data_IF_401068547605
#
_entry.id   IF_401068547605
#
_cell.length_a   1.000
_cell.length_b   1.000
_cell.length_c   1.000
_cell.angle_alpha   90.00
_cell.angle_beta   90.00
_cell.angle_gamma   90.00
#
_symmetry.space_group_name_H-M   'P 1'
#
loop_
_entity.id
_entity.type
_entity.pdbx_description
1 polymer ?
#
# COMPACT_ATOMS: atom_id res chain seq x y z
N UNK A 1 17.82 11.13 4.53
CA UNK A 1 16.88 10.58 5.95
C UNK A 1 17.34 11.47 6.79
N UNK A 2 16.95 12.04 7.39
CA UNK A 2 17.72 13.57 8.71
C UNK A 2 17.95 12.84 9.62
N UNK A 3 19.00 13.32 10.12
CA UNK A 3 20.25 12.77 11.34
C UNK A 3 19.65 13.00 12.78
N UNK A 4 19.61 12.07 13.56
CA UNK A 4 19.47 12.27 14.83
C UNK A 4 19.90 13.36 16.02
N UNK A 5 21.07 13.58 15.31
CA UNK A 5 22.00 14.60 15.95
C UNK A 5 21.28 16.07 15.44
N UNK A 6 20.77 16.09 14.21
CA UNK A 6 20.63 17.41 13.30
C UNK A 6 19.07 17.55 14.07
N UNK A 7 18.03 16.53 14.27
CA UNK A 7 17.17 16.90 15.27
C UNK A 7 17.16 17.40 16.71
N UNK A 8 17.57 16.95 17.15
CA UNK A 8 18.35 17.33 18.33
C UNK A 8 18.84 19.12 18.46
N UNK A 9 19.84 19.34 17.37
CA UNK A 9 20.32 20.65 17.16
C UNK A 9 19.09 21.39 17.15
N UNK A 10 18.37 21.65 16.13
CA UNK A 10 17.17 21.80 15.50
C UNK A 10 16.03 22.52 16.11
N UNK A 11 15.57 21.15 16.96
CA UNK A 11 14.39 20.75 17.84
C UNK A 11 14.49 21.13 19.00
N UNK A 12 15.89 20.89 19.56
CA UNK A 12 16.06 20.60 21.33
C UNK A 12 15.79 19.07 21.69
N UNK A 13 15.09 17.85 20.52
CA UNK A 13 14.12 16.87 20.76
C UNK A 13 15.33 15.38 20.61
N UNK A 14 15.13 14.67 21.65
CA UNK A 14 15.94 13.39 21.29
C UNK A 14 14.81 12.41 19.99
N UNK A 15 15.07 11.89 19.20
CA UNK A 15 14.23 11.20 18.46
C UNK A 15 14.92 9.20 18.72
N UNK A 16 14.11 8.47 19.25
CA UNK A 16 14.26 6.89 19.41
C UNK A 16 13.88 6.17 18.33
N UNK A 17 14.56 5.78 17.47
CA UNK A 17 14.12 4.94 16.41
C UNK A 17 15.60 4.64 16.21
N UNK A 18 15.51 3.28 16.08
CA UNK A 18 16.99 2.77 16.27
C UNK A 18 17.24 2.37 14.55
N UNK A 19 18.34 2.44 14.44
CA UNK A 19 19.12 2.52 13.37
C UNK A 19 18.81 1.30 12.23
N UNK A 20 18.66 0.09 12.88
CA UNK A 20 18.02 -0.98 12.34
C UNK A 20 16.53 -0.60 11.79
N UNK A 21 16.13 -0.10 12.59
CA UNK A 21 14.32 0.28 11.76
C UNK A 21 14.48 1.43 10.75
N UNK A 22 15.60 2.20 10.87
CA UNK A 22 15.82 3.11 9.59
C UNK A 22 16.33 2.76 8.49
N UNK A 23 17.21 2.15 8.86
CA UNK A 23 17.65 1.23 7.90
C UNK A 23 16.28 0.15 6.36
N UNK A 24 16.01 -0.40 7.61
CA UNK A 24 14.51 -1.18 7.07
C UNK A 24 13.82 -0.45 6.81
N UNK A 25 13.44 0.95 7.03
CA UNK A 25 12.44 1.81 6.22
C UNK A 25 12.77 2.18 5.04
N UNK A 26 13.65 2.39 4.97
CA UNK A 26 14.49 2.93 3.80
C UNK A 26 15.02 1.63 2.55
N UNK A 27 14.96 0.81 3.12
CA UNK A 27 14.89 -0.58 2.09
C UNK A 27 13.80 -1.02 1.80
N UNK A 28 12.75 -1.13 2.52
CA UNK A 28 11.13 -0.94 1.87
C UNK A 28 11.04 0.23 1.01
N UNK A 29 11.08 1.03 1.34
CA UNK A 29 10.73 2.55 0.06
C UNK A 29 11.69 1.99 -1.03
N UNK A 30 12.86 1.84 -1.15
CA UNK A 30 13.86 1.75 -2.46
C UNK A 30 13.20 0.48 -2.97
N UNK A 31 13.21 -1.05 -2.39
CA UNK A 31 12.27 -1.70 -3.02
C UNK A 31 10.84 -1.85 -3.74
N UNK A 32 9.54 -0.85 -3.02
CA UNK A 32 8.70 -0.86 -3.52
C UNK A 32 9.10 0.66 -4.83
N UNK A 33 10.17 0.94 -5.03
CA UNK A 33 10.17 2.24 -5.81
C UNK A 33 11.26 1.40 -7.38
N UNK A 34 11.27 0.01 -6.98
CA UNK A 34 11.98 -0.65 -7.83
C UNK A 34 13.53 -0.33 -7.75
N UNK A 35 14.78 -0.26 -6.62
CA UNK A 35 15.66 0.50 -6.40
C UNK A 35 16.15 0.03 -5.28
N UNK A 36 15.60 -1.51 -5.20
CA UNK A 36 16.53 -2.06 -4.38
C UNK A 36 17.70 -2.62 -4.61
N UNK A 37 19.01 -2.88 -3.74
CA UNK A 37 20.04 -2.94 -3.70
C UNK A 37 20.58 -4.01 -4.40
N UNK A 38 20.02 -5.23 -4.72
CA UNK A 38 20.57 -6.33 -5.14
C UNK A 38 19.92 -6.24 -7.14
N UNK A 39 19.14 -4.98 -7.07
CA UNK A 39 19.20 -4.73 -8.50
C UNK A 39 20.62 -4.57 -9.38
N UNK A 40 20.47 -5.19 -10.18
CA UNK A 40 21.93 -4.73 -11.48
C UNK A 40 21.40 -4.74 -13.01
N UNK A 41 22.30 -4.53 -13.49
CA UNK A 41 22.00 -5.00 -15.19
C UNK A 41 22.15 -6.29 -15.49
N UNK A 42 22.14 -7.37 -14.70
CA UNK A 42 21.95 -8.52 -14.93
C UNK A 42 20.85 -9.24 -13.77
N UNK A 43 20.28 -8.40 -13.08
CA UNK A 43 19.41 -8.68 -11.68
C UNK A 43 17.92 -7.83 -12.24
N UNK A 44 16.82 -7.96 -12.72
CA UNK A 44 15.82 -7.38 -13.30
C UNK A 44 14.65 -7.67 -12.22
N UNK A 45 13.96 -6.62 -11.40
CA UNK A 45 12.90 -6.55 -10.78
C UNK A 45 11.62 -6.80 -11.20
N UNK A 46 10.68 -8.37 -10.46
CA UNK A 46 9.46 -8.52 -10.68
C UNK A 46 8.52 -7.48 -10.31
N UNK A 47 8.78 -6.15 -9.34
CA UNK A 47 7.79 -5.64 -9.12
C UNK A 47 6.98 -6.35 -7.75
N UNK A 48 7.30 -7.06 -7.55
CA UNK A 48 7.04 -7.43 -6.15
C UNK A 48 6.57 -6.88 -5.14
N UNK A 49 6.79 -6.28 -4.29
CA UNK A 49 6.83 -5.01 -3.54
C UNK A 49 5.25 -4.38 -3.86
N UNK A 50 5.21 -3.32 -4.82
CA UNK A 50 4.51 -2.74 -5.32
C UNK A 50 2.71 -3.44 -5.85
N UNK A 51 3.38 -4.91 -6.04
CA UNK A 51 2.10 -5.91 -6.39
C UNK A 51 1.41 -6.35 -4.82
N UNK A 52 2.15 -6.74 -4.03
CA UNK A 52 1.91 -6.80 -2.83
C UNK A 52 1.12 -5.90 -2.19
N UNK A 53 1.44 -4.51 -2.19
CA UNK A 53 0.82 -3.51 -1.54
C UNK A 53 0.02 -2.57 -2.10
N UNK A 54 -0.26 -2.65 -3.55
CA UNK A 54 -1.38 -2.60 -3.89
C UNK A 54 -2.68 -3.98 -4.06
N UNK A 55 -2.20 -5.04 -4.11
CA UNK A 55 -3.68 -5.41 -3.82
C UNK A 55 -3.60 -5.98 -2.29
N UNK A 56 -3.70 -5.46 -1.35
CA UNK A 56 -4.20 -5.21 0.02
C UNK A 56 -4.82 -4.02 -0.11
N UNK A 57 -4.20 -2.84 -0.76
CA UNK A 57 -4.89 -1.76 -0.66
C UNK A 57 -5.93 -2.29 -1.49
N UNK A 58 -6.04 -2.58 -2.71
CA UNK A 58 -6.98 -2.58 -3.72
C UNK A 58 -8.05 -3.43 -2.89
N UNK A 59 -7.57 -4.79 -2.16
CA UNK A 59 -8.82 -5.50 -0.93
C UNK A 59 -9.43 -4.92 -0.11
N UNK A 60 -8.55 -3.55 0.91
CA UNK A 60 -9.17 -2.94 1.70
C UNK A 60 -9.91 -1.66 1.74
N UNK A 61 -10.04 -1.11 0.10
CA UNK A 61 -10.76 -0.30 -0.06
C UNK A 61 -11.38 0.10 -1.15
N UNK A 62 -11.83 -1.52 -1.94
CA UNK A 62 -12.74 -1.21 -3.15
C UNK A 62 -14.08 -1.20 -2.64
N UNK A 63 -14.79 -1.85 -1.41
CA UNK A 63 -16.06 -2.32 -1.13
C UNK A 63 -16.00 -1.46 0.26
N UNK A 64 -15.03 -0.34 0.79
CA UNK A 64 -15.23 0.75 1.90
C UNK A 64 -16.31 1.50 1.73
N UNK A 65 -17.33 2.05 2.35
CA UNK A 65 -18.16 2.89 2.70
C UNK A 65 -17.88 3.88 4.12
N UNK A 66 -18.18 4.95 3.59
CA UNK A 66 -17.93 5.75 4.99
C UNK A 66 -18.72 6.58 4.70
N UNK A 67 -19.78 6.63 6.17
CA UNK A 67 -20.95 7.85 6.48
C UNK A 67 -20.81 8.73 7.45
N UNK A 68 -20.50 9.64 7.46
CA UNK A 68 -20.41 10.89 8.70
C UNK A 68 -21.95 11.24 8.81
N UNK A 69 -22.53 10.78 9.98
CA UNK A 69 -23.71 11.34 10.61
C UNK A 69 -23.72 12.24 11.68
N UNK A 70 -24.92 13.00 11.93
CA UNK A 70 -24.81 13.46 13.65
C UNK A 70 -24.91 12.53 14.56
N UNK A 71 -24.33 13.20 15.77
CA UNK A 71 -24.06 11.92 16.66
C UNK A 71 -25.51 11.12 17.12
N UNK A 72 -26.77 11.88 17.41
CA UNK A 72 -28.34 10.80 17.14
C UNK A 72 -28.62 10.50 16.05
N UNK A 73 -28.06 9.92 14.92
CA UNK A 73 -28.59 9.23 13.83
C UNK A 73 -29.27 10.25 13.17
N UNK A 74 -28.80 11.26 12.34
CA UNK A 74 -29.46 11.86 11.46
C UNK A 74 -28.57 13.37 11.00
N UNK A 75 -28.94 14.01 10.23
CA UNK A 75 -28.33 15.25 9.46
C UNK A 75 -28.44 16.02 10.66
N UNK A 76 -26.82 16.99 10.28
CA UNK A 76 -26.29 18.05 11.19
C UNK A 76 -25.20 18.61 10.46
N UNK A 77 -24.86 20.15 10.60
CA UNK A 77 -24.21 21.00 9.68
C UNK A 77 -22.93 20.48 10.24
N UNK A 78 -22.46 20.30 11.08
CA UNK A 78 -20.85 19.74 11.61
C UNK A 78 -20.59 18.11 10.93
N UNK A 79 -21.86 17.44 10.66
CA UNK A 79 -21.55 16.01 10.08
C UNK A 79 -21.67 16.20 8.42
N UNK A 80 -22.30 16.92 8.13
CA UNK A 80 -22.62 17.19 6.80
C UNK A 80 -20.97 17.70 6.15
N UNK A 81 -20.36 19.15 7.29
CA UNK A 81 -19.44 19.47 6.87
C UNK A 81 -18.17 17.91 6.85
N UNK A 82 -18.20 17.99 7.33
CA UNK A 82 -17.06 16.65 7.79
C UNK A 82 -17.08 15.78 6.91
N UNK A 83 -18.32 15.07 6.68
CA UNK A 83 -18.74 14.13 5.39
C UNK A 83 -17.93 14.90 4.14
N UNK A 84 -18.76 15.88 3.51
CA UNK A 84 -18.61 16.53 2.47
C UNK A 84 -16.67 16.46 2.15
N UNK A 85 -16.13 17.11 3.21
CA UNK A 85 -14.81 17.13 3.83
C UNK A 85 -13.82 15.73 3.03
N UNK A 86 -14.37 14.75 4.04
CA UNK A 86 -13.81 13.05 3.71
C UNK A 86 -14.14 12.91 2.78
N UNK A 87 -15.10 12.81 2.20
CA UNK A 87 -15.66 12.54 0.54
C UNK A 87 -14.64 12.69 -0.46
N UNK A 88 -14.02 14.35 -0.15
CA UNK A 88 -13.16 14.88 -1.14
C UNK A 88 -11.60 13.61 -1.36
N UNK A 89 -11.45 13.32 -0.16
CA UNK A 89 -10.09 12.61 0.16
C UNK A 89 -10.43 10.81 -0.60
N UNK A 90 -11.40 10.42 -0.19
CA UNK A 90 -12.11 9.05 -0.29
C UNK A 90 -11.61 8.13 -1.83
N UNK A 91 -11.54 9.08 -2.82
CA UNK A 91 -10.81 8.99 -4.59
C UNK A 91 -9.44 8.55 -4.23
N UNK A 92 -8.80 9.62 -3.54
CA UNK A 92 -7.17 9.49 -3.81
C UNK A 92 -6.37 7.90 -2.68
N UNK A 93 -7.74 7.97 -1.55
CA UNK A 93 -7.33 7.13 -0.08
C UNK A 93 -6.62 6.16 -0.88
N UNK A 94 -7.22 5.15 -1.72
CA UNK A 94 -5.99 3.75 -2.15
C UNK A 94 -4.62 3.97 -2.38
N UNK A 95 -4.27 4.54 -3.00
CA UNK A 95 -3.42 4.66 -3.60
C UNK A 95 -2.39 5.77 -2.09
N UNK A 96 -2.64 6.20 -1.33
CA UNK A 96 -2.35 6.43 0.15
C UNK A 96 -2.17 5.16 0.92
N UNK A 97 -3.31 4.66 1.07
CA UNK A 97 -3.20 3.15 1.63
C UNK A 97 -2.15 2.32 1.50
N UNK A 98 -2.14 2.11 -0.39
CA UNK A 98 -0.79 1.32 -0.94
C UNK A 98 0.49 2.08 -0.32
N UNK A 99 0.34 2.82 0.02
CA UNK A 99 2.35 3.32 0.23
C UNK A 99 2.56 3.30 1.86
N UNK A 100 1.21 3.52 2.45
CA UNK A 100 1.47 2.92 3.70
C UNK A 100 1.25 1.68 4.34
N UNK A 101 0.74 0.47 3.30
CA UNK A 101 1.14 -0.90 3.27
C UNK A 101 2.26 -1.04 2.66
N UNK A 102 3.03 -0.35 2.33
CA UNK A 102 4.40 -0.69 1.75
C UNK A 102 5.24 0.06 2.39
N UNK A 103 5.26 0.55 3.34
CA UNK A 103 6.74 1.62 3.75
C UNK A 103 5.78 0.80 5.25
N UNK A 104 4.85 0.59 5.76
CA UNK A 104 4.66 0.43 7.31
C UNK A 104 3.50 1.33 7.70
N UNK A 105 3.65 2.53 7.22
CA UNK A 105 3.05 3.34 8.06
C UNK A 105 2.61 5.01 7.04
N UNK A 106 1.24 5.56 7.52
CA UNK A 106 0.99 6.53 7.03
C UNK A 106 0.40 7.84 7.82
N UNK A 107 0.50 8.76 7.83
CA UNK A 107 0.33 10.27 8.75
C UNK A 107 -0.66 10.33 6.97
N UNK A 108 -2.46 11.05 7.85
CA UNK A 108 -3.32 11.93 7.38
C UNK A 108 -3.40 13.11 8.00
N UNK A 109 -2.69 14.25 7.89
CA UNK A 109 -2.53 15.15 8.29
C UNK A 109 -3.74 16.47 7.92
N UNK A 110 -4.79 16.56 8.48
CA UNK A 110 -5.79 17.78 7.76
C UNK A 110 -5.14 19.12 8.11
N UNK A 111 -5.22 19.83 7.03
CA UNK A 111 -4.67 21.27 7.31
C UNK A 111 -6.42 22.36 6.50
N UNK A 112 -6.06 23.72 6.86
CA UNK A 112 -7.59 24.18 6.53
C UNK A 112 -6.55 25.21 5.45
N UNK A 113 -7.77 24.78 4.28
CA UNK A 113 -7.26 26.02 2.95
C UNK A 113 -8.59 26.52 2.22
N UNK A 114 -8.32 27.46 2.87
CA UNK A 114 -9.64 28.50 2.67
C UNK A 114 -10.66 28.62 4.04
N UNK A 115 -12.14 27.59 3.35
CA UNK A 115 -12.97 27.94 3.83
C UNK A 115 -13.30 26.38 4.16
N UNK A 116 -12.24 25.15 3.59
CA UNK A 116 -12.35 23.92 3.44
C UNK A 116 -11.05 23.49 4.18
N UNK A 117 -11.25 21.87 3.88
CA UNK A 117 -10.19 20.85 4.35
C UNK A 117 -9.59 20.71 3.44
N UNK A 118 -8.06 20.73 3.70
CA UNK A 118 -7.11 19.65 2.60
C UNK A 118 -6.42 18.53 3.54
N UNK A 119 -5.90 17.73 3.28
CA UNK A 119 -5.24 16.27 3.60
C UNK A 119 -3.85 16.22 3.36
N UNK A 120 -2.70 16.62 3.92
CA UNK A 120 -1.50 16.29 3.70
C UNK A 120 -1.07 14.58 3.94
N UNK A 121 -0.86 14.07 2.98
CA UNK A 121 -0.45 12.64 3.09
C UNK A 121 0.92 12.52 3.12
N UNK A 122 2.07 12.11 4.83
CA UNK A 122 3.42 11.54 5.07
C UNK A 122 3.28 10.48 5.30
N UNK A 123 4.11 10.07 4.25
CA UNK A 123 4.51 8.10 4.15
C UNK A 123 5.76 7.70 5.43
N UNK A 124 6.03 6.78 5.90
CA UNK A 124 6.86 6.20 6.44
C UNK A 124 8.20 6.89 6.76
N UNK A 125 8.79 7.52 5.53
CA UNK A 125 10.00 7.77 4.85
C UNK A 125 9.87 9.47 5.28
N UNK A 126 8.90 10.38 5.31
CA UNK A 126 8.34 11.69 5.02
C UNK A 126 8.14 12.15 6.49
N UNK A 127 8.01 11.53 7.46
CA UNK A 127 7.85 11.93 9.34
C UNK A 127 8.87 11.29 10.12
N UNK A 128 9.15 12.01 11.20
CA UNK A 128 9.77 11.46 12.30
C UNK A 128 8.98 11.29 13.39
N UNK A 129 8.63 10.26 13.78
CA UNK A 129 8.21 10.30 15.21
C UNK A 129 9.11 10.25 16.38
N UNK A 130 8.82 11.27 17.02
CA UNK A 130 9.39 11.61 18.38
C UNK A 130 8.75 10.92 19.65
N UNK A 131 7.47 10.60 20.36
CA UNK A 131 7.23 9.82 21.05
C UNK A 131 5.61 9.23 20.93
N UNK A 132 5.11 8.29 21.47
CA UNK A 132 3.94 7.50 21.37
C UNK A 132 3.09 7.47 22.43
N UNK A 133 1.98 7.65 22.33
CA UNK A 133 0.87 7.18 23.61
C UNK A 133 0.89 5.91 24.14
N UNK A 134 0.24 5.45 24.94
CA UNK A 134 0.02 4.02 24.83
C UNK A 134 -0.74 2.93 24.03
N UNK A 135 -1.06 3.41 23.00
CA UNK A 135 -2.10 2.94 21.62
C UNK A 135 -0.39 2.88 20.56
N UNK A 136 0.41 3.12 21.37
CA UNK A 136 1.13 3.23 19.82
C UNK A 136 1.27 4.26 18.87
N UNK A 137 0.23 4.56 19.33
CA UNK A 137 0.00 6.07 18.46
C UNK A 137 1.06 7.26 18.63
N UNK A 138 1.71 7.62 17.26
CA UNK A 138 2.62 9.23 17.62
C UNK A 138 1.75 10.20 18.62
N UNK A 139 2.80 10.43 19.83
CA UNK A 139 2.29 11.45 20.55
C UNK A 139 2.55 13.45 19.49
N UNK A 140 4.09 12.82 19.38
CA UNK A 140 4.89 14.57 18.58
C UNK A 140 5.09 13.61 17.58
N UNK A 141 5.05 14.58 16.66
CA UNK A 141 5.66 14.06 15.07
C UNK A 141 6.52 15.14 14.58
N UNK A 142 7.34 15.24 13.75
CA UNK A 142 8.25 15.99 12.78
C UNK A 142 7.65 15.87 11.41
N UNK A 143 6.86 16.56 10.46
CA UNK A 143 6.91 16.27 8.89
C UNK A 143 7.95 16.87 8.39
N UNK A 144 8.15 16.45 7.21
CA UNK A 144 9.91 16.69 6.57
C UNK A 144 9.24 17.29 4.79
N UNK A 145 9.12 18.10 4.86
CA UNK A 145 9.00 19.07 3.01
C UNK A 145 10.04 19.04 2.90
N UNK A 146 10.17 18.40 1.53
CA UNK A 146 11.24 19.23 0.63
C UNK A 146 10.92 20.03 -0.89
N UNK A 147 11.76 21.26 -0.91
CA UNK A 147 11.75 21.81 -2.04
C UNK A 147 13.00 22.28 -2.87
N UNK A 148 12.73 22.17 -3.90
CA UNK A 148 13.90 22.91 -4.70
C UNK A 148 13.67 24.17 -5.48
N UNK A 149 14.45 25.13 -5.29
CA UNK A 149 14.21 26.44 -6.01
C UNK A 149 15.41 27.18 -6.45
N UNK A 150 15.80 26.97 -7.99
CA UNK A 150 16.79 27.27 -8.49
C UNK A 150 18.11 26.21 -7.58
N UNK A 151 19.05 26.64 -7.38
CA UNK A 151 20.23 26.03 -7.38
C UNK A 151 20.09 25.69 -5.36
N UNK A 152 19.47 26.10 -4.71
CA UNK A 152 18.80 25.97 -3.07
C UNK A 152 18.51 24.77 -2.98
N UNK A 153 18.33 23.83 -1.93
CA UNK A 153 17.07 23.35 -1.22
C UNK A 153 16.97 23.48 -0.23
N UNK A 154 15.76 23.42 0.08
CA UNK A 154 14.84 24.14 1.32
C UNK A 154 14.11 22.62 2.11
N UNK A 155 14.25 22.90 2.93
CA UNK A 155 13.72 21.75 3.82
C UNK A 155 12.93 22.45 5.30
N UNK A 156 11.60 22.07 5.21
CA UNK A 156 10.78 22.87 6.61
C UNK A 156 10.35 21.44 7.28
N UNK A 157 10.80 22.07 8.67
CA UNK A 157 10.31 21.10 9.49
C UNK A 157 9.71 21.57 10.09
N UNK A 158 8.17 20.90 10.34
CA UNK A 158 7.45 21.23 11.05
C UNK A 158 6.60 20.24 12.55
N UNK A 159 7.12 20.15 13.09
CA UNK A 159 6.89 19.43 14.45
C UNK A 159 5.34 20.04 15.23
N UNK A 160 5.16 18.52 15.45
CA UNK A 160 3.53 18.70 15.63
C UNK A 160 3.77 18.06 17.28
N UNK A 161 3.42 18.53 18.46
CA UNK A 161 3.56 17.94 19.69
C UNK A 161 2.70 18.09 20.73
N UNK A 162 1.98 16.83 21.08
CA UNK A 162 0.44 16.98 21.87
C UNK A 162 1.07 17.22 23.69
N UNK A 163 1.02 18.12 24.13
CA UNK A 163 1.78 18.09 25.30
C UNK A 163 0.91 17.27 26.42
N UNK A 164 0.15 16.62 26.15
CA UNK A 164 -1.15 16.12 27.29
C UNK A 164 -1.79 17.20 27.37
N UNK A 165 -2.40 16.67 28.83
CA UNK A 165 -3.96 17.27 29.28
C UNK A 165 -3.21 18.80 30.52
N UNK A 166 -3.58 19.99 30.28
CA UNK A 166 -3.36 21.07 31.19
C UNK A 166 -4.53 21.28 32.53
N UNK A 167 -4.03 21.33 33.64
CA UNK A 167 -5.25 21.10 34.30
C UNK A 167 -5.11 22.78 34.60
N UNK A 168 -6.71 23.36 33.85
CA UNK A 168 -7.08 25.18 33.95
C UNK A 168 -8.39 24.46 34.81
N UNK A 169 -8.40 25.21 35.95
CA UNK A 169 -9.57 25.26 37.04
C UNK A 169 -10.18 23.49 37.24
N UNK A 170 -11.63 23.50 36.78
CA UNK A 170 -11.94 21.86 36.92
C UNK A 170 -12.43 21.31 35.83
N UNK A 171 -11.39 21.46 34.58
CA UNK A 171 -11.87 20.93 33.34
C UNK A 171 -10.38 20.60 32.96
N UNK A 172 -9.39 19.70 32.45
CA UNK A 172 -8.48 19.28 31.56
C UNK A 172 -8.56 19.01 30.32
N UNK A 173 -7.66 20.07 29.80
CA UNK A 173 -7.34 20.47 28.88
C UNK A 173 -6.65 20.62 28.20
N UNK A 174 -6.47 19.77 26.76
CA UNK A 174 -5.38 18.90 26.30
C UNK A 174 -3.97 19.91 25.57
N UNK A 175 -2.91 20.40 25.46
CA UNK A 175 -2.75 21.11 24.95
C UNK A 175 -1.67 21.02 23.67
N UNK A 176 -2.24 21.31 22.11
CA UNK A 176 -1.25 20.92 21.20
C UNK A 176 -0.42 21.85 20.57
N UNK A 177 1.00 21.99 20.30
CA UNK A 177 1.84 23.15 19.56
C UNK A 177 2.30 22.40 18.64
N UNK A 178 2.67 23.50 17.76
CA UNK A 178 3.03 23.60 16.13
C UNK A 178 4.36 24.39 15.86
N UNK A 179 5.55 23.45 15.60
CA UNK A 179 6.45 24.73 15.39
C UNK A 179 7.37 24.59 14.09
N UNK A 180 7.41 25.61 13.02
CA UNK A 180 8.19 25.29 11.86
C UNK A 180 9.53 25.61 11.72
N UNK A 181 10.63 25.10 11.11
CA UNK A 181 11.83 25.64 10.96
C UNK A 181 11.93 25.66 9.56
N UNK A 182 12.30 25.99 8.98
CA UNK A 182 13.11 26.17 7.59
C UNK A 182 14.24 26.23 7.54
N UNK A 183 15.15 25.26 6.45
CA UNK A 183 17.05 25.54 6.33
C UNK A 183 17.02 25.34 4.88
N UNK A 184 17.82 26.02 4.70
CA UNK A 184 18.34 26.08 2.90
C UNK A 184 19.71 25.63 3.31
N UNK A 185 20.23 24.80 2.09
CA UNK A 185 21.16 24.25 1.72
C UNK A 185 21.85 24.24 0.25
N UNK A 186 22.64 23.89 -0.48
CA UNK A 186 23.15 24.27 -1.74
C UNK A 186 23.34 22.57 -2.03
N UNK A 187 22.73 22.05 -1.80
CA UNK A 187 23.20 19.84 -1.68
C UNK A 187 21.71 19.73 -1.07
N UNK A 188 21.41 18.47 -1.95
CA UNK A 188 20.22 17.94 -1.16
C UNK A 188 20.24 16.61 -0.17
N UNK A 189 22.32 16.42 0.05
CA UNK A 189 22.62 15.44 1.37
C UNK A 189 22.46 16.49 2.52
N UNK A 190 22.78 17.54 2.76
CA UNK A 190 22.92 18.21 4.09
C UNK A 190 21.61 19.58 4.39
N UNK A 191 21.31 19.41 5.45
CA UNK A 191 19.86 20.22 5.31
C UNK A 191 20.84 21.83 5.46
N UNK A 192 21.62 22.07 6.10
CA UNK A 192 22.30 23.70 5.93
C UNK A 192 21.98 24.44 6.94
N UNK A 193 21.74 25.95 6.88
CA UNK A 193 21.44 26.79 7.69
C UNK A 193 20.12 27.20 7.73
N UNK A 194 19.44 27.47 8.93
CA UNK A 194 18.42 28.01 9.38
C UNK A 194 18.17 28.98 8.76
N UNK A 195 16.51 29.81 7.74
CA UNK A 195 16.55 30.83 7.10
C UNK A 195 15.27 30.86 7.62
N UNK A 196 14.50 32.05 7.48
CA UNK A 196 12.72 33.17 7.72
C UNK A 196 12.58 32.04 6.95
N UNK A 197 10.51 32.14 7.53
CA UNK A 197 9.68 30.92 6.87
C UNK A 197 9.29 31.82 5.23
N UNK A 198 9.66 33.01 5.60
CA UNK A 198 9.52 34.14 4.28
C UNK A 198 10.57 33.68 2.96
N UNK A 199 11.39 33.28 3.43
CA UNK A 199 12.54 33.06 2.42
C UNK A 199 11.81 31.87 1.24
N UNK A 200 10.62 31.06 1.40
CA UNK A 200 10.06 30.30 0.60
C UNK A 200 8.74 31.28 0.23
N UNK A 201 8.49 31.14 -0.60
CA UNK A 201 6.89 32.16 -0.69
C UNK A 201 5.23 31.00 -0.09
N UNK A 202 5.64 29.92 -0.75
CA UNK A 202 4.61 29.08 -0.24
C UNK A 202 4.30 29.05 1.71
N UNK A 203 5.70 29.33 2.02
CA UNK A 203 5.81 29.24 3.71
C UNK A 203 5.83 30.47 4.09
N UNK A 204 5.66 31.64 3.76
CA UNK A 204 5.69 32.72 3.89
C UNK A 204 4.33 33.23 5.19
N UNK A 205 3.05 32.24 5.20
CA UNK A 205 2.14 32.94 5.48
C UNK A 205 2.08 32.06 6.89
N UNK A 206 2.74 31.08 7.31
CA UNK A 206 2.84 29.96 8.58
C UNK A 206 4.02 31.03 9.62
N UNK A 207 3.04 30.33 10.82
CA UNK A 207 3.95 31.12 12.10
C UNK A 207 4.98 29.89 12.49
N UNK A 208 6.14 30.90 12.93
CA UNK A 208 6.96 29.45 13.79
C UNK A 208 6.30 28.93 14.58
N UNK A 209 5.79 29.38 15.73
CA UNK A 209 5.04 28.53 16.95
C UNK A 209 3.66 28.98 16.85
N UNK A 210 2.95 27.94 17.01
CA UNK A 210 1.05 28.26 17.81
C UNK A 210 0.99 27.62 18.28
N UNK A 211 0.03 27.68 19.18
CA UNK A 211 -0.68 26.31 20.60
C UNK A 211 -2.14 26.54 20.05
N UNK A 212 -2.39 25.53 20.51
CA UNK A 212 -4.25 25.16 20.86
C UNK A 212 -4.34 24.74 21.75
N UNK A 213 -5.75 25.17 22.48
CA UNK A 213 -6.20 24.57 23.41
C UNK A 213 -7.38 23.34 23.39
N UNK A 214 -7.64 22.29 24.10
CA UNK A 214 -9.43 22.18 24.00
C UNK A 214 -9.03 21.06 22.96
N UNK A 215 -7.84 20.53 22.58
CA UNK A 215 -7.35 19.39 22.27
C UNK A 215 -7.67 18.15 22.99
N UNK A 216 -7.69 16.91 22.36
CA UNK A 216 -7.87 15.62 23.28
C UNK A 216 -6.61 14.71 22.84
N UNK A 217 -6.73 14.62 21.54
CA UNK A 217 -5.61 13.59 20.95
C UNK A 217 -4.64 14.66 19.80
N UNK A 218 -3.72 13.84 19.36
CA UNK A 218 -2.84 14.47 18.28
C UNK A 218 -3.77 14.49 17.37
N UNK A 219 -3.46 15.75 16.03
CA UNK A 219 -4.23 16.52 15.58
C UNK A 219 -3.94 15.93 13.88
N UNK A 220 -3.90 14.61 13.79
CA UNK A 220 -3.69 13.83 12.36
C UNK A 220 -3.92 12.82 12.75
N UNK A 221 -4.40 11.70 11.40
CA UNK A 221 -4.89 10.14 11.89
C UNK A 221 -3.30 9.73 11.40
N UNK A 222 -2.98 8.22 12.15
CA UNK A 222 -2.23 7.55 11.85
C UNK A 222 -2.50 5.96 11.54
N UNK A 223 -2.13 5.69 9.97
CA UNK A 223 -2.41 4.64 9.63
C UNK A 223 -0.79 3.49 10.13
N UNK A 224 -1.37 2.45 10.76
CA UNK A 224 -0.05 1.61 11.15
C UNK A 224 -0.39 0.52 10.42
N UNK A 225 0.26 -0.05 9.55
CA UNK A 225 0.02 -1.55 9.04
C UNK A 225 -0.32 -2.56 10.18
N UNK A 226 -0.92 -3.53 10.50
CA UNK A 226 -1.43 -4.78 11.61
C UNK A 226 -0.39 -5.37 11.40
N UNK A 227 0.87 -5.05 11.50
CA UNK A 227 1.68 -6.83 11.27
C UNK A 227 2.48 -6.25 12.42
N UNK A 228 2.78 -7.19 13.35
CA UNK A 228 4.01 -7.07 14.69
C UNK A 228 5.63 -6.87 13.96
N UNK A 229 6.20 -5.85 14.57
CA UNK A 229 7.43 -5.50 14.29
C UNK A 229 8.57 -6.86 14.64
N UNK A 230 8.76 -7.13 13.56
CA UNK A 230 9.90 -8.24 13.17
C UNK A 230 11.01 -7.73 13.42
N UNK A 231 11.62 -6.87 13.09
CA UNK A 231 12.81 -5.78 13.23
C UNK A 231 13.32 -5.20 14.46
N UNK A 232 12.39 -4.67 15.35
CA UNK A 232 12.24 -4.37 16.33
C UNK A 232 10.50 -4.60 17.28
N UNK A 233 10.66 -5.44 18.19
CA UNK A 233 9.42 -5.71 18.75
C UNK A 233 9.18 -4.85 19.75
N UNK A 234 10.25 -3.92 20.40
CA UNK A 234 9.35 -2.75 21.01
C UNK A 234 9.11 -1.43 20.73
N UNK A 235 9.42 -1.62 19.54
CA UNK A 235 9.43 -0.08 18.49
C UNK A 235 7.46 0.22 18.21
N UNK A 236 7.24 1.19 18.35
CA UNK A 236 5.89 1.51 18.37
C UNK A 236 5.42 1.41 16.37
N UNK A 237 6.22 1.71 15.63
CA UNK A 237 6.33 1.77 14.43
C UNK A 237 5.65 0.40 13.59
N UNK A 238 5.46 0.82 12.39
CA UNK A 238 4.75 -0.39 11.47
C UNK A 238 5.98 -0.77 10.70
N UNK A 239 5.43 -1.70 10.23
CA UNK A 239 6.56 -2.66 9.06
C UNK A 239 5.94 -3.02 7.87
N UNK A 240 6.31 -2.93 6.82
CA UNK A 240 6.12 -3.10 5.53
C UNK A 240 5.29 -4.88 5.71
N UNK A 241 4.23 -4.56 4.35
CA UNK A 241 3.64 -6.09 4.18
C UNK A 241 4.66 -7.29 4.19
N UNK A 242 5.59 -6.33 3.32
CA UNK A 242 6.95 -7.58 2.62
C UNK A 242 8.07 -7.61 3.59
N UNK A 243 8.28 -7.25 5.05
CA UNK A 243 8.82 -7.33 5.53
C UNK A 243 9.40 -8.60 5.68
N UNK A 244 8.75 -9.58 5.70
CA UNK A 244 9.14 -10.58 5.98
C UNK A 244 9.47 -11.61 5.28
N UNK A 245 9.44 -11.44 3.98
CA UNK A 245 10.10 -11.45 2.49
C UNK A 245 10.95 -11.21 1.33
N UNK A 246 11.42 -9.70 1.95
CA UNK A 246 12.59 -9.85 1.75
C UNK A 246 13.96 -9.93 0.71
N UNK A 247 13.96 -11.19 1.42
CA UNK A 247 15.01 -12.47 0.90
C UNK A 247 14.19 -13.01 -0.23
N UNK A 248 13.45 -13.50 0.05
CA UNK A 248 12.07 -14.12 -0.93
C UNK A 248 11.83 -13.78 -2.59
N UNK A 249 11.78 -12.15 -1.92
CA UNK A 249 11.61 -11.04 -3.58
C UNK A 249 13.28 -11.20 -3.86
N UNK A 250 14.17 -11.11 -2.99
CA UNK A 250 15.33 -10.90 -3.93
C UNK A 250 15.65 -11.96 -4.39
N UNK A 251 15.27 -13.24 -3.97
CA UNK A 251 15.67 -14.42 -4.82
C UNK A 251 14.44 -14.70 -5.83
N UNK A 252 12.96 -14.20 -5.82
CA UNK A 252 12.58 -14.43 -6.93
C UNK A 252 12.74 -13.15 -8.34
N UNK A 253 13.54 -12.06 -7.87
CA UNK A 253 14.30 -10.92 -8.74
C UNK A 253 15.48 -12.32 -9.87
N UNK A 254 16.17 -12.75 -8.83
CA UNK A 254 17.24 -13.75 -9.28
C UNK A 254 16.56 -14.40 -10.36
N UNK A 255 16.37 -15.21 -9.52
CA UNK A 255 15.64 -16.66 -10.55
C UNK A 255 14.68 -16.29 -12.24
N UNK A 256 13.99 -14.88 -11.98
CA UNK A 256 13.45 -14.54 -12.97
C UNK A 256 14.45 -13.88 -14.24
N UNK A 257 15.75 -12.78 -13.62
CA UNK A 257 16.48 -13.06 -14.18
C UNK A 257 17.71 -13.84 -14.80
N UNK A 258 17.56 -15.46 -14.03
CA UNK A 258 18.14 -16.42 -14.39
C UNK A 258 18.03 -16.85 -15.54
N UNK A 259 16.45 -16.72 -15.63
CA UNK A 259 15.47 -17.47 -17.04
C UNK A 259 15.33 -16.37 -18.17
N UNK A 260 15.61 -15.67 -17.74
CA UNK A 260 15.56 -14.27 -19.24
C UNK A 260 16.97 -14.81 -20.03
N UNK A 261 17.94 -15.18 -18.72
CA UNK A 261 19.55 -15.20 -19.47
C UNK A 261 19.25 -16.67 -19.64
N UNK A 262 18.50 -17.63 -19.80
CA UNK A 262 18.25 -19.30 -19.93
C UNK A 262 18.13 -18.73 -21.49
N UNK A 263 17.30 -17.89 -21.94
CA UNK A 263 16.57 -17.90 -23.21
C UNK A 263 17.62 -16.84 -24.30
N UNK A 264 18.63 -15.66 -23.85
CA UNK A 264 19.77 -15.29 -24.22
C UNK A 264 20.50 -15.80 -24.53
N UNK A 265 21.13 -16.67 -23.94
CA UNK A 265 22.44 -17.61 -24.02
C UNK A 265 21.66 -18.72 -24.47
N UNK A 266 20.65 -19.34 -24.77
CA UNK A 266 20.57 -20.51 -25.30
C UNK A 266 20.03 -19.87 -27.03
N UNK A 267 19.94 -18.95 -27.30
CA UNK A 267 19.34 -18.05 -28.64
C UNK A 267 20.56 -19.38 -29.45
N UNK A 268 19.31 -19.65 -30.39
CA UNK A 268 20.62 -20.72 -31.81
C UNK A 268 21.60 -19.01 -32.34
N UNK A 269 22.83 -20.20 -32.69
CA UNK A 269 23.89 -20.12 -32.90
C UNK A 269 24.25 -20.78 -33.91
N UNK A 270 25.07 -19.96 -35.04
CA UNK A 270 25.49 -20.77 -36.07
C UNK A 270 26.86 -20.37 -36.24
N UNK A 271 27.68 -21.55 -35.27
CA UNK A 271 29.22 -21.32 -35.47
C UNK A 271 29.99 -21.81 -37.04
N UNK A 272 30.37 -20.64 -37.86
CA UNK A 272 30.97 -20.48 -39.04
C UNK A 272 32.11 -20.11 -39.47
N UNK A 273 32.38 -20.86 -40.22
CA UNK A 273 34.20 -20.25 -40.72
C UNK A 273 34.09 -18.94 -41.44
N UNK A 274 35.25 -18.08 -41.26
CA UNK A 274 34.92 -16.90 -41.84
C UNK A 274 35.44 -16.92 -43.17
N UNK A 275 35.30 -18.05 -43.82
CA UNK A 275 35.67 -18.31 -45.19
C UNK A 275 33.97 -18.87 -46.17
N UNK A 276 33.15 -19.19 -45.32
CA UNK A 276 31.76 -19.51 -45.16
C UNK A 276 30.96 -17.55 -45.52
N UNK A 277 31.50 -16.70 -45.43
CA UNK A 277 31.12 -15.25 -45.39
C UNK A 277 31.15 -15.08 -46.49
N UNK A 278 30.11 -13.85 -46.82
CA UNK A 278 30.02 -13.22 -47.79
C UNK A 278 31.26 -12.05 -47.99
N UNK A 279 31.97 -11.48 -48.34
CA UNK A 279 33.08 -10.88 -48.54
C UNK A 279 32.61 -8.92 -49.22
N UNK A 280 32.72 -8.20 -48.48
CA UNK A 280 32.39 -6.75 -48.90
C UNK A 280 32.64 -6.33 -50.19
N UNK A 281 32.38 -5.63 -51.24
CA UNK A 281 32.75 -5.86 -52.58
C UNK A 281 33.67 -4.49 -52.54
N UNK A 282 33.94 -3.66 -51.58
CA UNK A 282 34.60 -2.30 -51.33
C UNK A 282 35.47 -2.43 -50.52
N UNK A 283 35.77 -3.10 -49.45
CA UNK A 283 36.62 -2.92 -48.37
C UNK A 283 37.30 -4.52 -48.09
N UNK A 284 36.67 -6.16 -49.29
CA UNK A 284 37.85 -7.09 -48.83
C UNK A 284 37.11 -7.93 -48.25
N UNK A 285 36.89 -7.45 -46.87
CA UNK A 285 36.82 -8.24 -45.68
C UNK A 285 35.32 -9.27 -45.71
N UNK A 286 35.51 -10.08 -44.70
CA UNK A 286 34.06 -10.88 -44.41
C UNK A 286 32.94 -9.99 -43.59
N UNK A 287 32.04 -10.07 -43.99
CA UNK A 287 31.10 -9.35 -43.99
C UNK A 287 30.07 -10.36 -43.19
N UNK A 288 29.94 -10.44 -41.38
CA UNK A 288 28.60 -11.02 -41.16
C UNK A 288 27.09 -10.40 -40.69
N UNK A 289 26.06 -10.73 -41.71
CA UNK A 289 24.93 -10.24 -41.80
C UNK A 289 24.14 -10.12 -40.67
N UNK A 290 24.23 -11.29 -39.73
CA UNK A 290 23.38 -11.46 -38.78
C UNK A 290 24.29 -11.54 -37.32
N UNK A 291 24.75 -10.70 -36.61
CA UNK A 291 25.37 -11.03 -35.95
C UNK A 291 24.85 -11.59 -34.32
N UNK A 292 23.75 -11.92 -34.55
CA UNK A 292 22.78 -12.64 -33.44
C UNK A 292 22.90 -13.79 -33.72
N UNK A 293 22.69 -14.19 -35.13
CA UNK A 293 22.57 -15.74 -35.28
C UNK A 293 24.36 -16.25 -35.68
N UNK A 294 24.91 -15.94 -36.46
CA UNK A 294 26.58 -16.30 -36.71
C UNK A 294 27.79 -15.74 -35.87
N UNK A 295 28.40 -17.00 -35.23
CA UNK A 295 29.35 -16.63 -34.80
C UNK A 295 30.84 -16.85 -35.35
N UNK A 296 31.37 -16.10 -35.78
CA UNK A 296 32.57 -16.19 -36.39
C UNK A 296 33.86 -16.89 -35.46
N UNK A 297 34.19 -18.32 -35.83
CA UNK A 297 35.56 -19.04 -35.42
C UNK A 297 36.71 -18.71 -36.43
N UNK A 298 37.56 -17.50 -36.22
CA UNK A 298 39.06 -17.58 -36.68
C UNK A 298 39.73 -18.67 -36.23
N UNK A 299 39.32 -20.42 -36.93
CA UNK A 299 40.41 -21.43 -36.88
C UNK A 299 41.52 -21.32 -37.60
N UNK A 300 42.80 -21.29 -37.08
CA UNK A 300 44.32 -21.19 -37.20
C UNK A 300 44.01 -23.26 -37.98
N UNK A 301 43.16 -23.75 -37.53
CA UNK A 301 43.13 -25.46 -37.86
C UNK A 301 41.65 -25.54 -38.03
N UNK A 302 41.20 -26.05 -39.37
CA UNK A 302 39.53 -26.04 -39.44
C UNK A 302 38.75 -27.02 -38.51
N UNK A 303 38.20 -25.99 -38.26
CA UNK A 303 36.33 -26.53 -37.32
C UNK A 303 36.24 -27.92 -38.43
N UNK A 304 36.52 -28.32 -37.23
CA UNK A 304 36.12 -29.90 -37.59
C UNK A 304 36.97 -30.65 -38.75
N UNK A 305 37.59 -31.61 -37.66
CA UNK A 305 38.22 -32.56 -38.25
C UNK A 305 37.38 -33.50 -38.96
N UNK A 306 36.52 -33.25 -40.01
CA UNK A 306 35.93 -33.78 -41.47
C UNK A 306 35.13 -33.02 -42.26
N UNK A 307 35.43 -31.25 -42.29
CA UNK A 307 34.91 -30.53 -43.55
C UNK A 307 33.46 -29.96 -43.34
N UNK A 308 33.31 -29.66 -42.04
CA UNK A 308 32.35 -29.29 -41.41
C UNK A 308 32.39 -27.56 -41.56
N UNK A 309 31.89 -26.91 -42.44
CA UNK A 309 32.05 -25.13 -42.81
C UNK A 309 30.65 -24.33 -41.45
N UNK A 310 30.39 -25.30 -40.51
CA UNK A 310 29.33 -24.77 -39.84
C UNK A 310 29.20 -25.63 -38.80
N UNK A 311 28.84 -25.47 -37.67
CA UNK A 311 28.11 -25.78 -36.39
C UNK A 311 27.09 -25.36 -35.56
N UNK A 312 25.82 -26.08 -35.05
CA UNK A 312 24.59 -25.48 -34.51
C UNK A 312 25.08 -25.41 -33.50
N UNK A 313 24.80 -24.69 -32.41
CA UNK A 313 24.67 -24.20 -31.02
C UNK A 313 23.13 -24.29 -30.94
N UNK A 314 22.56 -25.01 -30.72
CA UNK A 314 21.23 -25.18 -29.75
C UNK A 314 21.33 -26.05 -28.45
N UNK A 315 21.30 -25.53 -27.05
CA UNK A 315 21.57 -26.11 -26.09
C UNK A 315 19.92 -26.62 -25.74
N UNK A 316 19.84 -27.35 -24.76
CA UNK A 316 18.25 -27.73 -24.47
C UNK A 316 18.15 -26.65 -23.00
N UNK A 317 16.77 -25.73 -23.29
CA UNK A 317 16.32 -25.16 -21.95
C UNK A 317 16.03 -26.00 -20.76
N UNK A 318 16.54 -25.18 -19.43
CA UNK A 318 15.97 -25.77 -18.28
C UNK A 318 15.06 -24.33 -17.45
N UNK A 319 14.43 -24.11 -18.94
CA UNK A 319 12.95 -22.94 -18.40
C UNK A 319 12.24 -23.75 -17.54
N UNK A 320 11.57 -25.22 -17.15
CA UNK A 320 10.85 -25.54 -16.54
C UNK A 320 11.12 -25.92 -15.10
N UNK A 321 12.31 -25.81 -14.92
CA UNK A 321 13.01 -26.00 -13.73
C UNK A 321 13.12 -24.77 -13.03
N UNK A 322 13.49 -24.06 -14.07
CA UNK A 322 13.31 -22.35 -13.34
C UNK A 322 12.26 -21.56 -13.02
N UNK A 323 11.35 -22.42 -13.94
CA UNK A 323 9.96 -21.94 -13.37
C UNK A 323 9.51 -22.38 -12.29
N UNK A 324 9.38 -23.65 -12.20
CA UNK A 324 8.90 -24.35 -11.17
C UNK A 324 9.45 -23.68 -9.81
N UNK A 325 10.83 -23.55 -9.76
CA UNK A 325 11.43 -23.01 -8.95
C UNK A 325 10.78 -21.28 -8.28
N UNK A 326 10.62 -20.77 -9.36
CA UNK A 326 10.15 -19.26 -9.33
C UNK A 326 8.67 -19.41 -8.41
N UNK A 327 7.82 -20.06 -8.91
CA UNK A 327 6.71 -21.00 -8.60
C UNK A 327 6.53 -20.63 -7.27
N UNK A 328 8.12 -21.65 -6.61
CA UNK A 328 8.01 -22.13 -5.30
C UNK A 328 8.08 -20.87 -4.66
N UNK A 329 9.02 -20.13 -4.72
CA UNK A 329 9.19 -19.02 -4.30
C UNK A 329 8.09 -17.70 -4.43
N UNK A 330 7.42 -17.88 -4.97
CA UNK A 330 6.25 -16.52 -5.28
C UNK A 330 5.28 -17.39 -4.24
N UNK A 331 4.60 -18.60 -4.10
CA UNK A 331 4.17 -18.97 -3.19
C UNK A 331 4.48 -18.43 -1.86
N UNK A 332 5.71 -18.85 -1.49
CA UNK A 332 6.09 -18.47 -0.03
C UNK A 332 6.10 -17.27 0.21
N UNK A 333 6.23 -16.45 -0.85
CA UNK A 333 6.32 -15.05 -0.44
C UNK A 333 4.93 -14.89 -0.35
N UNK A 334 3.91 -15.06 -1.01
CA UNK A 334 2.70 -15.05 -0.41
C UNK A 334 1.88 -14.90 0.81
N UNK A 335 2.49 -16.40 1.45
CA UNK A 335 2.37 -16.83 2.17
C UNK A 335 2.97 -16.11 3.45
N UNK A 336 4.53 -15.60 3.41
CA UNK A 336 5.01 -14.66 4.15
C UNK A 336 4.41 -13.52 4.46
N UNK A 337 3.92 -12.47 3.43
CA UNK A 337 3.18 -11.92 3.26
C UNK A 337 1.26 -11.79 3.56
N UNK A 338 1.07 -12.77 4.42
CA UNK A 338 -0.84 -12.97 3.84
C UNK A 338 -0.89 -12.69 2.93
N UNK A 339 -0.72 -13.41 1.82
CA UNK A 339 -1.49 -13.23 0.70
C UNK A 339 -2.33 -14.40 0.40
N UNK A 340 -2.91 -14.45 -0.22
CA UNK A 340 -3.90 -15.75 -0.92
C UNK A 340 -3.12 -16.47 -2.15
N UNK A 341 -3.02 -17.82 -1.90
CA UNK A 341 -2.57 -18.81 -3.09
C UNK A 341 -2.67 -17.83 -4.49
N UNK A 342 -2.12 -17.92 -5.01
CA UNK A 342 -2.12 -17.55 -6.89
C UNK A 342 -2.83 -16.03 -7.04
N UNK A 343 -2.30 -15.02 -5.99
CA UNK A 343 -2.13 -13.96 -6.43
C UNK A 343 -1.00 -13.41 -6.76
N UNK A 344 0.08 -14.18 -6.75
CA UNK A 344 1.62 -13.70 -7.51
C UNK A 344 1.83 -14.99 -7.93
N UNK A 345 1.72 -16.04 -7.61
CA UNK A 345 2.18 -17.51 -8.30
C UNK A 345 0.41 -17.86 -9.38
N UNK A 346 1.15 -18.89 -10.53
CA UNK A 346 0.18 -19.29 -11.43
C UNK A 346 -0.91 -20.05 -10.32
N UNK A 347 -2.23 -19.58 -10.27
CA UNK A 347 -3.38 -20.54 -10.03
C UNK A 347 -3.36 -21.76 -10.87
N UNK A 348 -2.52 -22.04 -11.78
CA UNK A 348 -2.70 -23.58 -12.30
C UNK A 348 -1.56 -24.57 -11.97
N UNK A 349 -0.84 -23.88 -11.29
CA UNK A 349 0.31 -24.49 -10.80
C UNK A 349 -0.03 -24.88 -9.61
N UNK A 350 -0.79 -24.17 -8.78
CA UNK A 350 -1.19 -24.81 -7.27
C UNK A 350 -1.49 -26.32 -7.21
N UNK A 351 -1.02 -27.03 -6.68
CA UNK A 351 -0.73 -28.22 -6.00
C UNK A 351 -2.55 -28.52 -5.39
N UNK A 352 -3.07 -29.00 -6.18
CA UNK A 352 -3.98 -29.75 -6.07
C UNK A 352 -5.08 -30.17 -4.66
N UNK A 353 -5.04 -29.72 -3.42
CA UNK A 353 -5.99 -29.38 -2.71
C UNK A 353 -6.97 -28.53 -2.36
N UNK A 354 -8.63 -28.74 -2.12
CA UNK A 354 -9.13 -27.47 -1.91
C UNK A 354 -9.10 -27.17 -0.48
N UNK A 355 -8.64 -28.05 0.45
CA UNK A 355 -8.53 -27.27 1.17
C UNK A 355 -7.40 -26.27 2.08
N UNK A 356 -6.09 -26.28 1.17
CA UNK A 356 -5.28 -25.72 1.16
C UNK A 356 -5.64 -24.62 0.49
N UNK A 357 -5.90 -24.34 -0.58
CA UNK A 357 -6.90 -23.10 -0.95
C UNK A 357 -7.44 -22.58 -0.18
N UNK A 358 -8.46 -22.98 0.24
CA UNK A 358 -9.61 -22.72 1.34
C UNK A 358 -8.98 -21.67 2.67
N UNK A 359 -8.15 -22.77 3.43
CA UNK A 359 -7.24 -22.44 4.49
C UNK A 359 -6.85 -21.19 3.96
N UNK A 360 -5.58 -20.72 2.73
CA UNK A 360 -5.31 -19.71 2.19
C UNK A 360 -6.03 -18.33 2.48
N UNK A 361 -6.99 -18.56 1.90
CA UNK A 361 -7.92 -17.36 1.34
C UNK A 361 -8.47 -16.95 2.87
N UNK A 362 -8.66 -17.55 3.81
CA UNK A 362 -9.58 -17.56 4.70
C UNK A 362 -8.07 -16.67 6.05
N UNK A 363 -6.83 -17.34 6.08
CA UNK A 363 -5.65 -16.39 6.26
C UNK A 363 -5.76 -15.19 5.51
N UNK A 364 -6.07 -14.76 4.38
CA UNK A 364 -6.22 -13.33 3.75
C UNK A 364 -6.95 -12.96 4.14
N UNK A 365 -8.14 -12.90 3.91
CA UNK A 365 -9.62 -12.47 4.50
C UNK A 365 -9.26 -11.76 6.27
N UNK A 366 -9.03 -12.78 6.73
CA UNK A 366 -8.33 -12.18 8.38
C UNK A 366 -7.26 -10.84 8.20
N UNK A 367 -6.41 -10.94 7.43
CA UNK A 367 -5.12 -9.87 6.85
C UNK A 367 -5.66 -9.15 6.76
N UNK A 368 -6.81 -9.11 5.02
CA UNK A 368 -7.47 -7.97 5.12
C UNK A 368 -8.24 -7.34 6.07
N UNK A 369 -8.91 -7.98 6.82
CA UNK A 369 -9.75 -7.48 7.91
C UNK A 369 -9.02 -6.64 9.01
N UNK A 370 -8.09 -7.10 9.53
CA UNK A 370 -6.74 -6.28 10.53
C UNK A 370 -6.57 -5.07 9.36
N UNK A 371 -6.24 -5.16 8.32
CA UNK A 371 -5.93 -3.96 7.62
C UNK A 371 -7.15 -2.69 7.65
N UNK A 372 -8.30 -2.68 7.42
CA UNK A 372 -9.21 -2.51 7.47
C UNK A 372 -9.73 -1.67 8.73
N UNK A 373 -9.51 -2.85 9.86
CA UNK A 373 -9.25 -1.80 11.31
C UNK A 373 -8.51 -0.79 11.63
N UNK A 374 -7.17 -1.30 11.19
CA UNK A 374 -6.53 -0.18 11.20
C UNK A 374 -6.68 1.03 10.01
N UNK A 375 -7.13 0.81 9.18
CA UNK A 375 -7.61 2.10 8.61
C UNK A 375 -8.79 2.71 8.88
N UNK A 376 -10.09 1.98 9.44
CA UNK A 376 -10.74 2.44 10.21
C UNK A 376 -10.47 3.71 11.54
N UNK A 377 -9.62 2.59 12.20
CA UNK A 377 -8.76 3.78 13.40
C UNK A 377 -8.17 5.08 13.18
N UNK A 378 -7.22 5.07 12.00
CA UNK A 378 -6.95 5.97 11.32
C UNK A 378 -7.71 7.54 10.70
N UNK A 379 -8.90 6.74 10.09
CA UNK A 379 -9.64 7.84 9.51
C UNK A 379 -10.64 7.98 10.50
N UNK A 380 -11.01 7.83 11.43
CA UNK A 380 -11.26 8.21 13.04
C UNK A 380 -10.98 9.42 13.32
N UNK A 381 -9.01 8.73 13.64
CA UNK A 381 -8.20 9.81 14.04
C UNK A 381 -7.82 10.86 13.39
N UNK A 382 -8.08 10.92 11.75
CA UNK A 382 -8.22 11.90 11.16
C UNK A 382 -9.74 12.80 10.86
N UNK A 383 -10.62 12.65 11.39
CA UNK A 383 -11.90 12.94 11.00
C UNK A 383 -11.73 13.81 13.00
N UNK A 384 -11.38 12.78 13.81
CA UNK A 384 -11.49 14.47 14.72
C UNK A 384 -10.75 15.42 14.34
N UNK A 385 -9.25 15.08 13.91
CA UNK A 385 -8.44 16.31 13.10
C UNK A 385 -9.50 17.27 12.70
N UNK A 386 -9.80 16.83 12.09
CA UNK A 386 -10.85 18.00 10.87
C UNK A 386 -11.77 18.46 12.13
N UNK A 387 -12.50 17.69 12.82
CA UNK A 387 -13.25 18.76 13.73
C UNK A 387 -13.06 19.66 14.50
N UNK A 388 -11.50 18.99 15.06
CA UNK A 388 -10.98 20.02 15.87
C UNK A 388 -10.58 21.50 15.33
N UNK A 389 -9.97 21.44 13.57
CA UNK A 389 -9.40 22.64 12.54
C UNK A 389 -10.92 23.04 12.54
N UNK A 390 -12.46 22.27 12.19
CA UNK A 390 -13.05 22.99 11.67
C UNK A 390 -14.15 24.28 12.86
N UNK A 391 -13.45 23.42 14.12
CA UNK A 391 -13.81 23.93 15.28
C UNK A 391 -12.86 25.30 15.60
N UNK A 392 -11.66 25.44 15.72
CA UNK A 392 -10.52 26.18 15.82
C UNK A 392 -10.72 27.42 14.86
N UNK A 393 -10.92 26.95 13.61
CA UNK A 393 -11.63 27.91 12.75
C UNK A 393 -12.59 28.62 12.05
N UNK A 394 -13.55 27.84 12.57
CA UNK A 394 -14.88 28.03 12.27
C UNK A 394 -15.47 28.21 11.59
N UNK A 395 -15.06 27.13 10.91
CA UNK A 395 -15.43 26.31 9.50
C UNK A 395 -16.77 26.19 9.14
N UNK A 396 -17.66 25.20 10.42
CA UNK A 396 -18.94 25.05 10.30
C UNK A 396 -19.60 25.13 12.15
N UNK A 397 -20.98 24.96 12.63
CA UNK A 397 -21.14 25.64 13.25
C UNK A 397 -20.93 24.63 14.30
N UNK A 398 -20.36 24.20 15.61
CA UNK A 398 -20.62 22.99 16.50
C UNK A 398 -21.70 22.13 16.95
N UNK A 399 -21.12 20.59 16.70
CA UNK A 399 -22.29 19.76 16.68
C UNK A 399 -21.18 18.32 16.88
N UNK A 400 -22.00 17.56 17.06
CA UNK A 400 -21.28 15.97 17.43
C UNK A 400 -21.69 15.35 15.82
N UNK A 401 -20.58 14.51 16.12
CA UNK A 401 -20.99 13.27 14.59
C UNK A 401 -20.15 12.28 15.28
N UNK A 402 -21.10 10.87 14.14
CA UNK A 402 -20.62 9.67 14.51
C UNK A 402 -20.34 9.36 13.30
N UNK A 403 -19.47 8.34 12.74
CA UNK A 403 -18.79 7.62 11.74
C UNK A 403 -18.52 6.22 11.33
N UNK A 404 -19.30 6.04 10.48
CA UNK A 404 -19.89 4.40 9.82
C UNK A 404 -18.86 3.92 9.33
N UNK A 405 -18.41 2.85 9.64
CA UNK A 405 -17.73 2.09 8.02
C UNK A 405 -18.76 1.39 7.73
N UNK A 406 -18.68 0.33 6.33
CA UNK A 406 -19.00 -0.74 5.95
C UNK A 406 -18.43 -1.08 4.86
N UNK A 407 -17.70 -2.24 5.11
CA UNK A 407 -16.79 -3.14 4.57
C UNK A 407 -17.88 -4.47 3.96
N UNK A 408 -17.64 -5.02 2.63
CA UNK A 408 -18.25 -6.49 2.20
C UNK A 408 -17.50 -7.48 2.49
N UNK A 409 -18.16 -8.28 2.80
CA UNK A 409 -17.76 -9.67 3.24
C UNK A 409 -17.80 -10.64 2.37
N UNK A 410 -17.08 -10.04 1.57
CA UNK A 410 -17.19 -11.20 -0.43
C UNK A 410 -16.15 -11.64 -0.13
N UNK A 411 -14.84 -11.43 0.87
CA UNK A 411 -13.37 -12.63 0.59
C UNK A 411 -13.51 -13.24 1.53
N UNK A 412 -14.52 -13.61 2.71
CA UNK A 412 -14.80 -14.04 3.81
C UNK A 412 -15.53 -15.28 4.00
N UNK A 413 -16.63 -15.07 2.70
CA UNK A 413 -17.69 -15.79 2.48
C UNK A 413 -18.06 -16.01 1.17
N UNK A 414 -17.98 -17.33 0.52
CA UNK A 414 -18.72 -17.75 -0.96
C UNK A 414 -19.71 -17.97 -0.54
N UNK A 415 -20.33 -16.39 -1.29
CA UNK A 415 -21.69 -16.48 -1.33
C UNK A 415 -22.76 -17.34 -2.03
N UNK A 416 -21.71 -18.09 -3.16
CA UNK A 416 -22.57 -18.86 -3.80
C UNK A 416 -22.87 -20.58 -2.66
N UNK A 417 -21.42 -20.63 -2.24
CA UNK A 417 -21.73 -21.80 -1.25
C UNK A 417 -22.73 -21.26 -0.16
N UNK A 418 -22.76 -20.43 0.73
CA UNK A 418 -23.60 -19.85 1.51
C UNK A 418 -25.64 -19.79 0.79
N UNK A 419 -25.55 -19.05 -0.18
CA UNK A 419 -26.83 -19.10 -1.04
C UNK A 419 -27.50 -20.85 -1.14
N UNK A 420 -26.47 -21.80 -1.59
CA UNK A 420 -26.71 -23.22 -1.80
C UNK A 420 -27.13 -23.99 -0.57
N UNK A 421 -26.49 -23.40 0.81
CA UNK A 421 -26.80 -23.82 1.97
C UNK A 421 -27.41 -23.09 2.70
N UNK A 422 -28.26 -21.71 2.67
CA UNK A 422 -29.13 -21.50 3.36
C UNK A 422 -30.74 -21.83 2.46
N UNK A 423 -30.78 -22.00 0.91
CA UNK A 423 -31.64 -22.31 0.56
C UNK A 423 -31.71 -24.27 0.82
N UNK A 424 -30.95 -24.71 1.28
CA UNK A 424 -31.17 -26.32 1.65
C UNK A 424 -31.45 -26.16 2.38
N UNK A 425 -31.53 -25.01 3.54
CA UNK A 425 -32.13 -24.89 5.06
C UNK A 425 -33.76 -24.39 5.15
N UNK A 426 -33.72 -23.58 3.66
CA UNK A 426 -34.92 -22.78 3.95
C UNK A 426 -35.97 -24.28 3.00
N UNK A 427 -35.51 -25.31 1.92
CA UNK A 427 -36.11 -26.26 1.23
C UNK A 427 -36.25 -27.51 2.80
N UNK A 428 -35.55 -27.50 3.76
CA UNK A 428 -35.57 -28.00 5.21
C UNK A 428 -36.65 -27.61 6.07
N UNK A 429 -37.41 -26.26 5.62
CA UNK A 429 -37.76 -25.69 6.45
C UNK A 429 -37.33 -25.23 8.13
N UNK A 430 -36.13 -25.39 8.26
CA UNK A 430 -34.81 -25.17 9.43
C UNK A 430 -34.74 -23.31 9.26
N UNK A 431 -35.35 -22.50 7.83
CA UNK A 431 -35.16 -21.24 7.87
C UNK A 431 -36.57 -20.94 7.33
N UNK A 432 -36.53 -19.71 6.90
CA UNK A 432 -38.01 -18.93 6.50
C UNK A 432 -37.28 -17.95 5.17
N UNK A 433 -37.94 -17.92 4.27
CA UNK A 433 -37.51 -17.42 2.91
C UNK A 433 -37.39 -15.58 2.89
N UNK A 434 -38.29 -15.07 3.99
CA UNK A 434 -37.76 -13.86 4.37
C UNK A 434 -36.48 -13.41 4.92
N UNK A 435 -36.14 -14.50 6.14
CA UNK A 435 -34.38 -14.68 6.43
C UNK A 435 -33.46 -14.74 5.46
N UNK A 436 -33.85 -16.08 4.26
CA UNK A 436 -33.00 -16.00 3.20
C UNK A 436 -32.66 -14.87 2.68
N UNK A 437 -33.67 -14.09 2.06
CA UNK A 437 -33.86 -12.71 1.58
C UNK A 437 -32.73 -11.54 2.11
N UNK A 438 -32.94 -11.36 3.37
CA UNK A 438 -32.42 -10.67 4.14
C UNK A 438 -30.85 -10.99 4.16
N UNK A 439 -30.26 -12.29 4.48
CA UNK A 439 -29.20 -12.80 4.84
C UNK A 439 -28.49 -12.73 2.84
N UNK A 440 -28.92 -12.64 1.99
CA UNK A 440 -28.11 -12.95 0.44
C UNK A 440 -28.58 -11.55 -0.17
N UNK A 441 -29.53 -10.97 0.68
CA UNK A 441 -29.50 -9.60 -0.67
C UNK A 441 -29.29 -8.45 0.02
N UNK A 442 -29.09 -8.45 1.49
CA UNK A 442 -29.02 -7.37 2.49
C UNK A 442 -30.56 -6.35 2.59
N UNK A 443 -31.71 -6.84 2.66
CA UNK A 443 -33.12 -6.06 2.23
C UNK A 443 -33.17 -6.11 4.35
N UNK A 444 -33.88 -5.12 4.03
CA UNK A 444 -34.58 -4.85 4.95
C UNK A 444 -35.72 -5.98 5.36
N UNK A 445 -35.63 -6.39 6.63
CA UNK A 445 -37.18 -7.17 6.72
C UNK A 445 -38.30 -6.98 6.18
N UNK A 446 -38.85 -5.41 6.15
CA UNK A 446 -39.94 -4.87 5.44
C UNK A 446 -39.88 -5.29 3.64
N UNK A 447 -39.07 -4.82 3.54
CA UNK A 447 -38.10 -5.28 1.75
C UNK A 447 -38.56 -6.39 1.70
N UNK A 448 -37.85 -7.74 2.47
CA UNK A 448 -37.81 -8.78 2.52
C UNK A 448 -39.22 -9.37 2.21
N UNK A 449 -40.05 -8.90 3.47
CA UNK A 449 -41.53 -10.02 3.29
C UNK A 449 -42.46 -9.55 1.95
N UNK A 450 -42.09 -8.09 1.54
CA UNK A 450 -42.54 -7.45 0.31
C UNK A 450 -42.58 -8.43 -0.69
N UNK A 451 -41.27 -8.77 -0.79
CA UNK A 451 -40.77 -9.11 -2.26
C UNK A 451 -41.31 -10.95 -2.10
N UNK A 452 -41.44 -11.51 -0.97
CA UNK A 452 -41.66 -12.53 -0.45
C UNK A 452 -42.78 -13.11 -0.80
N UNK A 453 -43.90 -11.21 -0.32
CA UNK A 453 -45.31 -11.69 -0.58
C UNK A 453 -45.85 -11.48 -2.26
N UNK A 454 -45.10 -11.11 -2.85
CA UNK A 454 -45.21 -10.65 -4.41
C UNK A 454 -44.95 -12.10 -5.30
N UNK A 455 -43.95 -12.83 -4.62
CA UNK A 455 -43.68 -14.42 -5.50
C UNK A 455 -45.02 -15.07 -4.82
N UNK A 456 -45.14 -15.35 -3.92
CA UNK A 456 -46.64 -15.97 -3.41
C UNK A 456 -47.68 -15.49 -4.02
N UNK A 457 -47.60 -14.75 -4.26
CA UNK A 457 -49.41 -14.07 -4.87
C UNK A 457 -48.90 -14.36 -6.87
N UNK A 458 -47.78 -13.96 -7.10
CA UNK A 458 -47.39 -14.48 -8.79
C UNK A 458 -47.91 -15.85 -8.73
N UNK A 459 -47.27 -17.18 -7.67
CA UNK A 459 -47.49 -18.40 -8.47
C UNK A 459 -48.86 -18.83 -8.04
N UNK A 460 -49.71 -17.79 -7.12
CA UNK A 460 -50.79 -17.93 -6.92
C UNK A 460 -52.03 -18.05 -8.61
N UNK A 461 -51.46 -16.92 -9.16
CA UNK A 461 -52.01 -16.23 -9.99
C UNK A 461 -51.80 -17.60 -11.33
N UNK A 462 -50.80 -18.24 -11.31
CA UNK A 462 -50.30 -19.60 -12.40
C UNK A 462 -51.35 -21.01 -12.60
N UNK A 463 -51.74 -20.74 -10.95
CA UNK A 463 -52.53 -22.23 -10.63
C UNK A 463 -53.63 -21.95 -11.15
N UNK A 464 -54.45 -20.81 -11.27
CA UNK A 464 -55.59 -20.68 -11.86
C UNK A 464 -55.62 -19.65 -12.96
N UNK A 465 -55.32 -20.42 -14.64
CA UNK A 465 -55.57 -20.11 -16.06
C UNK A 465 -56.98 -19.48 -15.74
N UNK A 466 -57.10 -18.46 -16.23
CA UNK A 466 -59.12 -18.08 -15.93
C UNK A 466 -59.75 -18.98 -17.64
N UNK A 467 -60.52 -20.54 -16.93
CA UNK A 467 -60.99 -20.62 -18.03
C UNK A 467 -62.11 -19.93 -18.72
N UNK A 468 -61.82 -19.48 -19.65
CA UNK A 468 -63.35 -18.61 -20.79
C UNK A 468 -64.71 -19.49 -20.62
#
# INVERSE_FOLDING_TARGET
MIGKSDIKRLLGVEVDISSAMMTALAEWAKMYENRAEWLSKTVRSLNLPAAVAGAFATSVTLEMEVEVTGASGGSGARAEFLHEQLQRILPSLREQVEYGVAKGGLIMKPWVDGDQLAVDFSQADQFIPVAFDSRKRPSKCIFVYKLRQGDYYYTRLEFHEFLGYVQDGARAEGSYRIRNKVLRSTSDADLGSVVPLSSVPEWADLSEEESYLGVRQPLFGYFRFPQANNIEPGSPLGVSAYARAVDLIKQADIQWSQLLWEFKSGSRRLTVDEQALPKDPKTGKFVVEDVELYRVLRSTNNVGAAGKLFEDWSPTFREQAIINGLEAILKRIEFNCGMARGMLSDPQQVDKTATEVLSSKQQYAATVVDIQKALETAIRDLLYAMDAWTSIFKLAPKGGYEATFTFDDSLVTDRQQQFAQDTQMVNMRAMGPVELRMRTYGESEAVAKQKVAEAQASQTTELFPEEE
#
